data_IF_750099616574
#
_entry.id   IF_750099616574
#
_cell.length_a   1.000
_cell.length_b   1.000
_cell.length_c   1.000
_cell.angle_alpha   90.00
_cell.angle_beta   90.00
_cell.angle_gamma   90.00
#
_symmetry.space_group_name_H-M   'P 1'
#
loop_
_entity.id
_entity.type
_entity.pdbx_description
1 polymer ?
#
# COMPACT_ATOMS: atom_id res chain seq x y z
N UNK A 1 6.93 22.06 3.72
CA UNK A 1 5.61 21.59 3.98
C UNK A 1 5.18 20.39 4.92
N UNK A 2 4.56 20.62 5.77
CA UNK A 2 4.03 19.39 6.28
C UNK A 2 3.55 18.31 6.05
N UNK A 3 3.84 17.09 6.04
CA UNK A 3 3.59 15.97 5.18
C UNK A 3 1.96 15.29 5.74
N UNK A 4 1.37 16.15 6.31
CA UNK A 4 -0.04 16.18 6.50
C UNK A 4 -0.51 17.16 5.18
N UNK A 5 -0.11 18.54 5.16
CA UNK A 5 -0.42 19.47 4.15
C UNK A 5 -0.27 18.50 2.99
N UNK A 6 0.87 18.12 2.44
CA UNK A 6 1.43 17.49 1.49
C UNK A 6 0.15 16.46 0.91
N UNK A 7 -0.02 15.52 1.76
CA UNK A 7 -1.71 14.54 1.76
C UNK A 7 -2.57 15.28 1.21
N UNK A 8 -2.98 16.30 1.82
CA UNK A 8 -4.20 16.86 2.13
C UNK A 8 -4.52 17.59 0.48
N UNK A 9 -3.19 17.95 0.05
CA UNK A 9 -2.57 18.54 -1.52
C UNK A 9 -3.03 17.46 -2.20
N UNK A 10 -2.59 16.64 -2.04
CA UNK A 10 -2.73 15.01 -3.12
C UNK A 10 -3.81 14.56 -3.14
N UNK A 11 -4.19 14.89 -1.87
CA UNK A 11 -6.11 14.24 -1.83
C UNK A 11 -7.01 14.80 -2.90
N UNK A 12 -6.84 16.46 -2.61
CA UNK A 12 -7.98 17.42 -3.80
C UNK A 12 -7.51 17.24 -4.73
N UNK A 13 -6.08 16.89 -4.97
CA UNK A 13 -5.70 16.11 -6.70
C UNK A 13 -6.37 15.63 -7.51
N UNK A 14 -6.34 14.71 -6.23
CA UNK A 14 -7.50 13.22 -7.24
C UNK A 14 -8.52 13.36 -6.61
N UNK A 15 -9.07 14.31 -5.99
CA UNK A 15 -10.78 14.59 -5.79
C UNK A 15 -11.12 15.20 -6.97
N UNK A 16 -10.27 15.73 -7.83
CA UNK A 16 -10.43 17.00 -9.02
C UNK A 16 -10.90 16.19 -9.84
N UNK A 17 -10.03 14.98 -10.12
CA UNK A 17 -10.36 13.30 -10.90
C UNK A 17 -11.39 13.01 -10.91
N UNK A 18 -12.19 12.78 -9.75
CA UNK A 18 -13.93 12.43 -9.01
C UNK A 18 -12.94 11.36 -8.45
N UNK A 19 -11.79 10.98 -8.07
CA UNK A 19 -11.28 9.78 -7.17
C UNK A 19 -11.56 9.76 -5.60
N UNK A 20 -11.77 8.76 -4.74
CA UNK A 20 -11.78 8.64 -3.34
C UNK A 20 -10.67 7.74 -2.69
N UNK A 21 -9.41 8.22 -2.54
CA UNK A 21 -8.61 7.67 -1.82
C UNK A 21 -8.89 7.46 -0.39
N UNK A 22 -8.74 5.66 -0.62
CA UNK A 22 -8.66 5.49 0.95
C UNK A 22 -7.79 5.43 1.63
N UNK A 23 -6.38 5.00 0.78
CA UNK A 23 -5.32 4.21 1.88
C UNK A 23 -3.88 5.17 1.32
N UNK A 24 -2.93 5.70 2.60
CA UNK A 24 -1.79 6.66 2.50
C UNK A 24 -0.75 5.48 2.34
N UNK A 25 0.50 5.24 1.55
CA UNK A 25 2.05 4.64 2.22
C UNK A 25 2.45 5.37 2.24
N UNK A 26 3.26 4.98 3.14
CA UNK A 26 4.22 6.32 3.91
C UNK A 26 5.46 5.54 4.14
N UNK A 27 6.95 5.54 4.31
CA UNK A 27 8.10 5.37 4.94
C UNK A 27 8.02 5.44 6.42
N UNK A 28 8.38 4.28 7.22
CA UNK A 28 8.37 4.67 8.65
C UNK A 28 8.59 5.36 9.31
N UNK A 29 10.13 6.46 8.17
CA UNK A 29 10.51 7.50 9.19
C UNK A 29 9.34 8.78 8.93
N UNK A 30 8.90 8.91 7.63
CA UNK A 30 7.82 10.03 7.28
C UNK A 30 6.53 9.64 8.34
N UNK A 31 6.12 7.83 8.82
CA UNK A 31 5.12 8.43 9.31
C UNK A 31 5.25 8.52 10.89
N UNK A 32 6.51 8.02 11.24
CA UNK A 32 7.05 8.50 12.72
C UNK A 32 6.72 10.29 12.38
N UNK A 33 7.51 11.00 11.45
CA UNK A 33 7.51 12.55 11.59
C UNK A 33 5.78 12.78 11.52
N UNK A 34 5.12 12.06 10.63
CA UNK A 34 3.53 13.09 10.67
C UNK A 34 3.05 12.51 12.28
N UNK A 35 3.27 11.39 12.90
CA UNK A 35 2.90 11.20 14.09
C UNK A 35 3.10 12.14 15.37
N UNK A 36 4.34 12.60 15.32
CA UNK A 36 5.15 13.38 16.06
C UNK A 36 4.26 15.24 15.90
N UNK A 37 3.95 15.48 14.41
CA UNK A 37 3.91 16.40 13.99
C UNK A 37 2.02 16.35 14.81
N UNK A 38 1.41 15.26 14.69
CA UNK A 38 -0.16 15.40 15.46
C UNK A 38 -0.27 15.58 16.69
N UNK A 39 0.66 14.65 17.01
CA UNK A 39 1.00 15.12 18.50
C UNK A 39 1.16 16.08 19.33
N UNK A 40 2.17 17.00 18.52
CA UNK A 40 2.28 18.42 19.03
C UNK A 40 1.18 18.58 18.58
N UNK A 41 0.05 18.57 18.00
CA UNK A 41 -1.54 19.54 18.10
C UNK A 41 -2.22 19.11 18.72
N UNK A 42 -2.37 17.90 19.63
CA UNK A 42 -3.27 17.56 20.46
C UNK A 42 -2.71 17.23 22.08
N UNK A 43 -1.80 17.95 21.97
CA UNK A 43 -1.44 18.22 23.73
C UNK A 43 -2.06 18.56 24.08
N UNK A 44 -3.76 19.22 24.10
CA UNK A 44 -4.58 19.86 24.99
C UNK A 44 -5.60 18.53 24.87
N UNK A 45 -6.34 17.32 24.51
CA UNK A 45 -7.07 16.99 24.26
C UNK A 45 -6.98 15.47 24.22
N UNK A 46 -6.08 14.72 24.92
CA UNK A 46 -6.11 13.67 25.47
C UNK A 46 -7.38 13.29 26.36
N UNK A 47 -8.51 12.83 25.84
CA UNK A 47 -9.55 12.01 26.51
C UNK A 47 -9.08 10.69 26.91
N UNK A 48 -8.51 10.11 28.06
CA UNK A 48 -7.97 8.94 28.59
C UNK A 48 -9.67 7.91 28.20
N UNK A 49 -9.37 7.63 27.32
CA UNK A 49 -10.42 6.36 26.57
C UNK A 49 -9.61 4.42 27.44
N UNK A 50 -10.88 3.89 27.05
CA UNK A 50 -10.37 2.51 28.27
C UNK A 50 -9.50 2.07 27.35
N UNK A 51 -8.12 1.36 27.77
CA UNK A 51 -7.32 0.49 27.79
C UNK A 51 -6.68 0.63 26.75
N UNK A 52 -5.61 1.34 26.14
CA UNK A 52 -4.80 1.34 25.63
C UNK A 52 -4.03 -0.33 25.14
N UNK A 53 -4.82 -0.95 24.07
CA UNK A 53 -4.17 -1.91 23.12
C UNK A 53 -3.17 -1.37 22.62
N UNK A 54 -1.81 -1.76 22.82
CA UNK A 54 -0.74 -1.67 22.29
C UNK A 54 -0.76 -2.66 20.92
N UNK A 55 -1.66 -2.00 19.63
CA UNK A 55 -1.31 -2.09 18.35
C UNK A 55 -1.11 -0.78 17.85
N UNK A 56 -0.51 -1.38 16.22
CA UNK A 56 -0.42 -0.38 15.36
C UNK A 56 -2.19 0.36 15.07
N UNK A 57 -1.98 1.73 15.96
CA UNK A 57 -2.68 2.78 15.34
C UNK A 57 -2.84 3.00 13.98
N UNK A 58 -3.52 2.81 12.87
CA UNK A 58 -3.58 3.38 12.41
C UNK A 58 -3.79 4.79 12.20
N UNK A 59 -3.36 5.65 11.66
CA UNK A 59 -2.86 6.82 11.74
C UNK A 59 -4.05 7.40 10.33
N UNK A 60 -5.40 8.62 10.74
CA UNK A 60 -6.22 8.70 10.07
C UNK A 60 -6.31 10.30 8.92
N UNK A 61 -6.22 10.32 8.03
CA UNK A 61 -6.03 12.45 8.04
C UNK A 61 -7.32 12.14 6.73
N UNK A 62 -8.31 13.23 7.75
CA UNK A 62 -9.62 13.57 7.11
C UNK A 62 -9.40 14.10 5.70
N UNK A 63 -9.91 13.95 4.53
CA UNK A 63 -9.44 14.29 3.44
C UNK A 63 -11.05 14.53 3.09
N UNK A 64 -11.19 15.32 1.70
CA UNK A 64 -12.49 15.98 1.41
C UNK A 64 -13.55 15.17 1.19
N UNK A 65 -13.07 13.46 0.91
CA UNK A 65 -13.93 12.60 0.33
C UNK A 65 -14.09 11.63 1.53
N UNK A 66 -13.58 11.67 2.88
CA UNK A 66 -13.83 10.94 4.28
C UNK A 66 -12.04 10.82 4.57
N UNK A 67 -12.52 9.74 5.83
CA UNK A 67 -10.66 9.60 6.33
C UNK A 67 -9.97 8.78 5.13
N UNK A 68 -8.81 9.26 5.47
CA UNK A 68 -7.55 8.12 4.51
C UNK A 68 -6.72 7.77 5.88
N UNK A 69 -6.97 6.39 5.57
CA UNK A 69 -5.70 5.77 6.61
C UNK A 69 -4.51 5.71 5.70
N UNK A 70 -3.77 6.02 6.77
CA UNK A 70 -1.99 6.51 6.79
C UNK A 70 -1.28 4.76 7.06
N UNK A 71 -0.70 4.21 6.32
CA UNK A 71 -0.14 2.86 6.53
C UNK A 71 1.18 3.17 6.44
N UNK A 72 1.78 3.05 7.64
CA UNK A 72 3.84 2.46 6.81
C UNK A 72 3.94 1.23 6.78
N UNK A 73 4.81 1.54 5.27
CA UNK A 73 5.41 0.65 4.95
C UNK A 73 6.69 0.66 4.66
N UNK A 74 7.88 -0.37 4.87
CA UNK A 74 8.74 -0.54 4.93
C UNK A 74 9.70 -0.44 3.13
N UNK A 75 8.83 -0.92 2.06
CA UNK A 75 9.19 -1.07 0.92
C UNK A 75 8.99 0.69 0.48
N UNK A 76 8.25 1.58 0.82
CA UNK A 76 8.05 2.42 0.32
C UNK A 76 9.79 3.70 0.44
N UNK A 77 9.76 4.21 -0.14
CA UNK A 77 10.93 5.20 -0.39
C UNK A 77 11.13 5.90 0.94
N UNK A 78 11.58 6.55 1.33
CA UNK A 78 12.08 7.66 2.34
C UNK A 78 11.66 9.13 1.80
N UNK A 79 11.02 9.79 2.14
CA UNK A 79 10.82 11.10 1.47
C UNK A 79 9.10 11.16 -0.13
N UNK A 80 8.82 9.49 0.20
CA UNK A 80 7.99 9.53 -0.74
C UNK A 80 6.55 8.84 -0.13
N UNK A 81 5.64 9.35 -0.89
CA UNK A 81 4.26 8.79 -0.38
C UNK A 81 3.29 8.67 -1.30
N UNK A 82 2.35 7.31 -1.18
CA UNK A 82 1.37 6.76 -2.26
C UNK A 82 -0.37 7.08 -1.91
N UNK A 83 -0.68 7.90 -2.56
CA UNK A 83 -2.08 7.91 -2.05
C UNK A 83 -3.17 7.43 -2.98
N UNK A 84 -3.82 6.06 -2.58
CA UNK A 84 -4.40 5.12 -3.55
C UNK A 84 -5.83 4.96 -3.08
N UNK A 85 -6.44 4.55 -4.22
CA UNK A 85 -7.58 3.83 -4.31
C UNK A 85 -7.80 2.53 -4.34
N UNK A 86 -8.16 1.69 -3.50
CA UNK A 86 -7.86 0.34 -3.60
C UNK A 86 -8.58 -0.51 -4.71
N UNK A 87 -9.99 -0.01 -4.25
CA UNK A 87 -10.93 -0.61 -5.32
C UNK A 87 -10.48 -0.52 -7.17
N UNK A 88 -10.11 0.31 -6.98
CA UNK A 88 -9.21 0.76 -8.61
C UNK A 88 -8.09 -0.28 -9.02
N UNK A 89 -7.73 -1.14 -7.83
CA UNK A 89 -6.76 -2.16 -8.13
C UNK A 89 -7.33 -3.14 -8.48
N UNK A 90 -6.35 -4.45 -9.29
CA UNK A 90 -6.65 -5.64 -9.58
C UNK A 90 -5.71 -6.94 -10.04
N UNK A 91 -5.69 -7.50 -9.17
CA UNK A 91 -4.65 -8.91 -9.75
C UNK A 91 -5.33 -9.54 -10.85
N UNK A 92 -4.78 -9.53 -12.05
CA UNK A 92 -5.51 -10.19 -12.95
C UNK A 92 -3.97 -12.00 -12.80
N UNK A 93 -4.73 -12.91 -12.54
CA UNK A 93 -3.67 -14.19 -12.78
C UNK A 93 -4.51 -14.84 -14.20
N UNK A 94 -3.31 -16.20 -14.67
CA UNK A 94 -3.39 -17.07 -15.64
C UNK A 94 -3.83 -17.90 -14.99
N UNK A 95 -4.84 -18.60 -14.10
CA UNK A 95 -4.93 -19.61 -13.16
C UNK A 95 -4.48 -19.72 -11.83
N UNK A 96 -4.70 -20.36 -11.07
CA UNK A 96 -3.92 -20.20 -9.35
C UNK A 96 -2.27 -19.71 -10.00
N UNK A 97 -2.67 -18.80 -8.43
CA UNK A 97 -1.44 -18.00 -8.30
C UNK A 97 0.15 -18.75 -8.04
N UNK A 98 -0.16 -20.38 -7.31
CA UNK A 98 1.23 -21.39 -7.34
C UNK A 98 0.27 -22.50 -7.98
N UNK A 99 1.07 -22.54 -9.16
CA UNK A 99 0.62 -23.90 -9.61
C UNK A 99 2.11 -24.69 -10.26
N UNK A 100 1.74 -26.17 -10.54
CA UNK A 100 2.81 -27.11 -10.45
C UNK A 100 2.57 -26.91 -12.69
N UNK A 101 3.78 -25.94 -12.78
CA UNK A 101 4.01 -25.86 -14.17
C UNK A 101 4.18 -27.12 -14.75
N UNK A 102 3.18 -27.14 -16.28
CA UNK A 102 3.55 -28.75 -17.02
C UNK A 102 4.21 -28.78 -18.34
N UNK A 103 5.51 -29.19 -18.71
CA UNK A 103 5.92 -28.58 -19.84
C UNK A 103 6.01 -30.20 -20.23
N UNK A 104 5.21 -29.81 -21.86
CA UNK A 104 4.81 -30.93 -22.53
C UNK A 104 3.89 -31.96 -22.34
N UNK A 105 3.28 -31.74 -21.12
CA UNK A 105 2.23 -32.59 -20.29
C UNK A 105 3.12 -33.08 -19.68
N UNK A 106 4.21 -32.74 -19.25
CA UNK A 106 4.72 -33.63 -18.25
C UNK A 106 4.90 -32.69 -16.93
N UNK A 107 4.81 -32.87 -15.78
CA UNK A 107 4.61 -32.18 -14.27
C UNK A 107 5.85 -32.64 -13.77
N UNK A 108 6.87 -33.49 -14.22
CA UNK A 108 8.08 -33.59 -13.38
C UNK A 108 9.14 -33.59 -14.66
N UNK A 109 10.55 -33.22 -14.78
CA UNK A 109 11.09 -33.09 -15.70
C UNK A 109 12.19 -33.97 -15.07
N UNK A 110 13.19 -34.80 -15.82
CA UNK A 110 13.81 -35.38 -15.43
C UNK A 110 15.24 -34.44 -15.67
N UNK A 111 16.26 -34.94 -14.29
CA UNK A 111 17.41 -33.71 -14.34
C UNK A 111 18.33 -34.51 -15.33
N UNK A 112 19.33 -33.48 -16.17
CA UNK A 112 20.41 -34.16 -16.77
C UNK A 112 21.67 -34.22 -16.08
N UNK A 113 21.92 -35.75 -15.97
CA UNK A 113 23.40 -35.85 -15.32
C UNK A 113 23.12 -36.16 -14.13
N UNK A 114 22.27 -36.36 -13.80
CA UNK A 114 22.03 -36.74 -12.52
C UNK A 114 20.40 -37.71 -12.04
N UNK A 115 19.92 -38.36 -11.54
CA UNK A 115 19.14 -39.40 -10.73
C UNK A 115 18.06 -38.41 -10.22
N UNK A 116 17.66 -37.46 -10.57
CA UNK A 116 16.73 -36.74 -9.75
C UNK A 116 15.61 -35.95 -10.68
N UNK A 117 14.66 -35.27 -9.98
CA UNK A 117 13.06 -35.18 -10.80
C UNK A 117 13.51 -33.96 -9.97
N UNK A 118 13.09 -32.46 -11.41
CA UNK A 118 12.58 -31.89 -11.72
C UNK A 118 11.28 -30.73 -11.25
N UNK A 119 10.68 -30.37 -10.64
CA UNK A 119 9.54 -30.14 -10.08
C UNK A 119 9.58 -28.40 -10.43
N UNK A 120 8.66 -27.62 -11.53
CA UNK A 120 8.82 -26.29 -11.93
C UNK A 120 7.49 -25.91 -10.76
N UNK A 121 7.38 -25.22 -10.24
CA UNK A 121 6.52 -24.61 -8.97
C UNK A 121 6.15 -22.68 -9.78
N UNK A 122 5.33 -22.03 -10.10
CA UNK A 122 5.26 -20.86 -10.62
C UNK A 122 3.63 -20.36 -10.98
N UNK A 123 3.19 -18.84 -11.33
CA UNK A 123 2.82 -18.32 -11.75
C UNK A 123 2.11 -17.45 -12.53
N UNK A 124 1.65 -17.17 -13.31
CA UNK A 124 1.23 -16.29 -14.23
C UNK A 124 0.68 -14.71 -13.56
N UNK A 125 0.79 -13.59 -13.67
CA UNK A 125 0.25 -13.23 -12.93
C UNK A 125 1.00 -11.37 -13.28
N UNK A 126 0.00 -9.81 -12.85
CA UNK A 126 0.03 -8.82 -13.40
C UNK A 126 -1.13 -8.10 -12.30
N UNK A 127 -0.39 -7.13 -12.33
CA UNK A 127 -1.23 -6.40 -11.19
C UNK A 127 -1.52 -4.61 -12.44
N UNK A 128 -2.83 -4.66 -12.53
CA UNK A 128 -3.12 -3.42 -13.22
C UNK A 128 -4.12 -2.27 -12.00
N UNK A 129 -4.32 -1.33 -12.56
CA UNK A 129 -5.05 -0.63 -12.36
C UNK A 129 -5.96 0.40 -13.53
N UNK A 130 -6.99 0.11 -13.13
CA UNK A 130 -8.49 0.52 -13.98
C UNK A 130 -8.68 1.88 -14.30
N UNK A 131 -8.23 2.89 -12.94
CA UNK A 131 -7.88 4.17 -13.01
C UNK A 131 -6.87 4.90 -12.47
N UNK A 132 -5.64 5.20 -13.11
CA UNK A 132 -4.63 5.68 -12.82
C UNK A 132 -4.67 7.02 -12.30
N UNK A 133 -5.80 8.06 -12.99
CA UNK A 133 -5.93 9.42 -12.20
C UNK A 133 -6.80 9.66 -11.03
N UNK A 134 -6.97 8.17 -10.49
CA UNK A 134 -7.25 7.76 -8.61
C UNK A 134 -6.38 7.76 -7.94
N UNK A 135 -5.46 7.55 -8.03
CA UNK A 135 -3.89 7.72 -7.23
C UNK A 135 -2.99 8.21 -7.68
N UNK A 136 -2.55 8.71 -6.66
CA UNK A 136 -1.99 10.35 -6.23
C UNK A 136 0.12 9.54 -6.06
N UNK A 137 1.14 9.86 -6.90
CA UNK A 137 2.36 9.70 -5.87
C UNK A 137 2.65 11.28 -5.68
N UNK A 138 3.32 11.50 -4.67
CA UNK A 138 3.66 12.41 -3.89
C UNK A 138 5.13 12.88 -2.88
N UNK A 139 5.63 13.73 -3.19
CA UNK A 139 6.79 14.02 -2.36
C UNK A 139 6.89 14.10 -1.10
N UNK A 140 6.90 14.04 0.09
CA UNK A 140 7.31 14.22 1.55
C UNK A 140 7.86 15.59 1.87
N UNK A 141 9.06 15.77 1.05
CA UNK A 141 10.23 16.44 1.34
C UNK A 141 9.71 18.48 1.23
#
# INVERSE_FOLDING_TARGET
TSIKQTILEAAMTVGREGGKPDVCFLSYADWATLELSLDAQVSGARQPGPAQNFGFRTLQVIGPHGPIDVVPDKDCPTGSGYLLQLDTWALYSMGDAVQILSHDGQRMLRQNGFDGVEIRMGGYYQMGCRAPGYNCYFATA
#
